data_IF_290194090849
#
_entry.id   IF_290194090849
#
_cell.length_a   1.000
_cell.length_b   1.000
_cell.length_c   1.000
_cell.angle_alpha   90.00
_cell.angle_beta   90.00
_cell.angle_gamma   90.00
#
_symmetry.space_group_name_H-M   'P 1'
#
loop_
_entity.id
_entity.type
_entity.pdbx_description
1 polymer ?
#
# COMPACT_ATOMS: atom_id res chain seq x y z
N UNK A 1 -1.27 53.14 -17.67
CA UNK A 1 -1.34 52.26 -18.65
C UNK A 1 0.03 51.28 -18.37
N UNK A 2 -0.38 50.32 -17.72
CA UNK A 2 -1.56 49.25 -18.38
C UNK A 2 -0.34 47.96 -19.27
N UNK A 3 0.16 47.14 -17.94
CA UNK A 3 1.06 46.09 -18.12
C UNK A 3 0.87 44.86 -17.46
N UNK A 4 -0.73 44.17 -17.67
CA UNK A 4 -1.06 42.94 -17.35
C UNK A 4 0.33 42.02 -17.28
N UNK A 5 0.39 41.03 -16.63
CA UNK A 5 1.32 39.91 -16.53
C UNK A 5 0.57 38.79 -17.39
N UNK A 6 0.73 37.45 -17.83
CA UNK A 6 -0.14 36.75 -18.61
C UNK A 6 -0.37 35.99 -17.49
N UNK A 7 -1.60 35.18 -17.51
CA UNK A 7 -1.82 34.28 -16.18
C UNK A 7 -1.65 33.38 -16.84
N UNK A 8 -0.75 32.28 -16.11
CA UNK A 8 -0.86 30.84 -16.75
C UNK A 8 -1.80 30.12 -15.57
N UNK A 9 -2.55 29.66 -16.39
CA UNK A 9 -3.96 29.32 -15.70
C UNK A 9 -3.32 27.95 -15.87
N UNK A 10 -3.45 26.96 -14.71
CA UNK A 10 -3.07 25.83 -13.66
C UNK A 10 -4.63 25.34 -14.10
N UNK A 11 -4.59 24.59 -14.85
CA UNK A 11 -6.03 23.72 -16.15
C UNK A 11 -6.15 22.58 -14.73
N UNK A 12 -6.55 22.71 -13.08
CA UNK A 12 -7.43 21.65 -12.93
C UNK A 12 -8.51 21.20 -13.70
N UNK A 13 -8.94 19.78 -13.93
CA UNK A 13 -9.49 19.12 -14.92
C UNK A 13 -9.38 18.15 -15.60
N UNK A 14 -8.54 17.01 -15.24
CA UNK A 14 -8.93 15.97 -16.13
C UNK A 14 -9.10 15.14 -14.95
N UNK A 15 -10.17 14.09 -14.47
CA UNK A 15 -9.92 13.56 -13.72
C UNK A 15 -10.17 12.04 -14.53
N UNK A 16 -8.92 11.51 -15.10
CA UNK A 16 -8.98 9.83 -15.17
C UNK A 16 -10.02 9.36 -14.92
N UNK A 17 -10.37 8.43 -15.25
CA UNK A 17 -11.76 6.98 -14.97
C UNK A 17 -10.78 6.73 -13.70
N UNK A 18 -11.73 6.30 -12.74
CA UNK A 18 -11.47 5.93 -11.17
C UNK A 18 -10.80 4.28 -11.88
N UNK A 19 -9.47 4.17 -11.43
CA UNK A 19 -8.71 3.13 -11.76
C UNK A 19 -9.66 1.90 -11.27
N UNK A 20 -9.99 0.91 -11.52
CA UNK A 20 -10.98 -0.31 -11.09
C UNK A 20 -10.29 -1.07 -9.74
N UNK A 21 -9.08 -0.37 -9.46
CA UNK A 21 -8.42 -0.62 -8.47
C UNK A 21 -8.07 0.36 -7.97
N UNK A 22 -7.83 0.12 -6.39
CA UNK A 22 -7.24 1.32 -5.56
C UNK A 22 -6.25 2.29 -6.45
N UNK A 23 -5.99 3.51 -5.57
CA UNK A 23 -4.40 4.07 -5.75
C UNK A 23 -2.91 2.99 -5.89
N UNK A 24 -2.26 2.83 -6.57
CA UNK A 24 -1.05 2.16 -6.66
C UNK A 24 -0.21 2.88 -5.29
N UNK A 25 -0.01 4.25 -5.39
CA UNK A 25 1.22 4.23 -4.35
C UNK A 25 0.54 4.39 -2.67
N UNK A 26 -0.79 4.65 -3.04
CA UNK A 26 -1.24 4.56 -1.30
C UNK A 26 -1.31 3.05 -0.86
N UNK A 27 -1.93 1.79 -1.64
CA UNK A 27 -1.50 0.48 -1.34
C UNK A 27 -0.19 -0.12 -1.16
N UNK A 28 0.39 0.65 -2.62
CA UNK A 28 1.85 -0.13 -1.93
C UNK A 28 2.62 0.40 -0.51
N UNK A 29 2.44 1.84 -0.46
CA UNK A 29 3.19 2.02 1.13
C UNK A 29 2.38 1.84 2.43
N UNK A 30 0.71 1.39 2.11
CA UNK A 30 -0.05 1.21 3.30
C UNK A 30 0.36 -0.24 3.44
N UNK A 31 0.47 -1.50 2.19
CA UNK A 31 0.98 -2.89 2.37
C UNK A 31 2.23 -2.84 3.41
N UNK A 32 3.30 -2.28 2.70
CA UNK A 32 4.80 -2.52 3.20
C UNK A 32 4.77 -1.90 4.89
N UNK A 33 3.83 -0.63 5.01
CA UNK A 33 3.81 -0.53 6.67
C UNK A 33 3.01 -1.45 7.80
N UNK A 34 2.12 -2.24 6.83
CA UNK A 34 1.39 -3.29 7.24
C UNK A 34 2.25 -4.11 7.80
N UNK A 35 3.39 -4.81 6.62
CA UNK A 35 4.17 -5.92 7.10
C UNK A 35 5.17 -5.46 7.65
N UNK A 36 5.58 -4.03 7.76
CA UNK A 36 7.07 -3.88 9.06
C UNK A 36 5.96 -3.44 10.34
N UNK A 37 4.70 -3.28 10.28
CA UNK A 37 4.45 -3.00 11.91
C UNK A 37 4.13 -4.47 12.44
N UNK A 38 3.66 -5.70 11.58
CA UNK A 38 3.84 -6.95 11.49
C UNK A 38 5.31 -7.73 11.68
N UNK A 39 6.37 -6.57 11.69
CA UNK A 39 7.82 -7.96 11.96
C UNK A 39 8.25 -8.30 10.37
N UNK A 40 7.74 -8.39 9.44
CA UNK A 40 8.09 -8.71 8.01
C UNK A 40 9.19 -7.64 7.28
N UNK A 41 9.91 -8.03 6.67
CA UNK A 41 10.33 -7.25 5.77
C UNK A 41 10.28 -7.88 4.21
N UNK A 42 9.05 -6.98 3.70
CA UNK A 42 9.13 -7.72 2.54
C UNK A 42 10.36 -7.84 1.17
N UNK A 43 11.60 -6.08 1.58
CA UNK A 43 12.18 -6.67 0.58
C UNK A 43 13.64 -7.64 0.87
N UNK A 44 13.51 -7.87 2.00
CA UNK A 44 14.53 -9.21 2.60
C UNK A 44 13.32 -10.40 2.41
N UNK A 45 12.23 -10.60 2.25
CA UNK A 45 11.52 -11.42 1.70
C UNK A 45 12.27 -12.08 0.42
N UNK A 46 11.88 -10.72 -0.70
CA UNK A 46 12.35 -10.79 -1.78
C UNK A 46 13.89 -10.98 -2.42
N UNK A 47 14.74 -10.40 -1.29
CA UNK A 47 15.92 -10.65 -1.74
C UNK A 47 16.70 -12.45 -1.31
N UNK A 48 15.80 -13.01 -0.46
CA UNK A 48 16.01 -14.37 -0.16
C UNK A 48 15.22 -15.44 -0.86
N UNK A 49 14.67 -14.81 -1.67
CA UNK A 49 13.86 -15.61 -2.97
C UNK A 49 12.53 -16.75 -2.14
N UNK A 50 12.26 -15.92 -0.99
CA UNK A 50 10.74 -16.21 -0.27
C UNK A 50 9.26 -15.63 -1.17
N UNK A 51 9.73 -14.46 -1.76
CA UNK A 51 8.96 -14.66 -3.17
C UNK A 51 9.11 -13.48 -4.04
N UNK A 52 8.81 -13.70 -5.39
CA UNK A 52 9.26 -13.26 -6.18
C UNK A 52 9.13 -11.96 -6.59
N UNK A 53 9.43 -10.99 -7.66
CA UNK A 53 8.99 -9.73 -7.65
C UNK A 53 7.39 -9.67 -8.55
N UNK A 54 7.06 -10.78 -9.18
CA UNK A 54 5.74 -11.35 -9.79
C UNK A 54 4.64 -11.35 -8.19
N UNK A 55 5.71 -12.23 -7.29
CA UNK A 55 4.62 -12.56 -5.76
C UNK A 55 4.24 -11.03 -5.80
N UNK A 56 5.17 -10.30 -5.33
CA UNK A 56 5.24 -8.87 -4.65
C UNK A 56 4.23 -7.70 -5.49
N UNK A 57 4.48 -8.12 -6.46
CA UNK A 57 3.21 -7.53 -7.70
C UNK A 57 1.80 -7.71 -7.38
N UNK A 58 1.58 -9.15 -7.05
CA UNK A 58 0.32 -9.80 -7.01
C UNK A 58 -0.22 -9.73 -5.54
N UNK A 59 0.30 -9.49 -4.80
CA UNK A 59 0.09 -8.50 -3.30
C UNK A 59 -0.20 -7.78 -3.38
N UNK A 60 0.81 -6.89 -4.28
CA UNK A 60 -0.17 -5.12 -3.94
C UNK A 60 -1.31 -5.04 -4.91
N UNK A 61 -1.25 -5.84 -5.97
CA UNK A 61 -2.58 -5.87 -6.58
C UNK A 61 -3.77 -6.11 -6.29
N UNK A 62 -3.61 -7.43 -5.67
CA UNK A 62 -5.05 -7.82 -4.51
C UNK A 62 -5.16 -6.81 -3.57
N UNK A 63 -4.58 -6.28 -2.61
CA UNK A 63 -4.37 -4.93 -1.75
C UNK A 63 -5.10 -3.96 -2.24
N UNK A 64 -5.01 -3.48 -3.73
CA UNK A 64 -5.58 -2.72 -4.36
C UNK A 64 -7.06 -2.87 -4.62
N UNK A 65 -7.53 -4.07 -5.00
CA UNK A 65 -8.75 -4.98 -4.90
C UNK A 65 -9.30 -4.63 -3.97
N UNK A 66 -9.17 -4.86 -2.78
CA UNK A 66 -9.56 -5.31 -1.38
C UNK A 66 -10.57 -4.81 -0.87
N UNK A 67 -10.50 -3.11 -1.24
CA UNK A 67 -11.61 -2.07 -0.67
C UNK A 67 -11.53 -1.84 1.10
N UNK A 68 -10.63 -2.50 1.71
CA UNK A 68 -10.60 -2.07 2.82
C UNK A 68 -9.33 -1.18 3.34
N UNK A 69 -9.02 -0.15 2.37
CA UNK A 69 -7.87 0.96 2.80
C UNK A 69 -8.37 2.08 3.53
N UNK A 70 -9.25 2.13 3.86
CA UNK A 70 -9.67 3.04 5.44
C UNK A 70 -9.41 2.05 6.46
N UNK A 71 -9.87 0.39 6.76
CA UNK A 71 -9.94 -0.01 7.86
C UNK A 71 -8.05 -0.23 7.77
N UNK A 72 -7.33 -0.32 6.76
CA UNK A 72 -5.79 -0.45 6.87
C UNK A 72 -5.26 0.97 7.85
N UNK A 73 -5.54 2.11 7.35
CA UNK A 73 -4.89 3.25 7.77
C UNK A 73 -5.10 3.26 9.19
N UNK A 74 -6.69 3.31 9.49
CA UNK A 74 -7.02 3.17 10.86
C UNK A 74 -6.29 2.28 11.98
N UNK A 75 -6.27 0.91 11.21
CA UNK A 75 -4.95 0.10 11.89
C UNK A 75 -3.45 0.37 12.36
N UNK A 76 -3.19 0.96 11.14
CA UNK A 76 -2.07 1.33 10.70
C UNK A 76 -1.42 2.37 12.18
N UNK A 77 -2.72 3.47 12.12
CA UNK A 77 -2.89 4.71 13.23
C UNK A 77 -2.64 4.80 14.31
N UNK A 78 -3.26 3.21 14.69
CA UNK A 78 -3.23 2.87 15.84
C UNK A 78 -1.83 1.96 16.43
N UNK A 79 -1.27 1.71 15.50
CA UNK A 79 -0.06 0.96 16.02
C UNK A 79 1.64 1.65 15.81
N UNK A 80 0.98 1.88 17.51
CA UNK A 80 2.64 2.70 18.07
C UNK A 80 3.42 1.71 18.83
N UNK A 81 4.45 1.03 18.17
CA UNK A 81 5.79 0.57 19.16
C UNK A 81 5.98 -0.60 19.66
N UNK A 82 4.87 -1.86 19.20
CA UNK A 82 4.97 -3.32 19.10
C UNK A 82 4.50 -3.64 17.59
N UNK A 83 5.29 -4.69 17.88
CA UNK A 83 4.47 -5.93 16.80
C UNK A 83 2.88 -5.97 16.89
N UNK A 84 2.53 -6.13 15.86
CA UNK A 84 0.70 -6.96 15.72
C UNK A 84 0.90 -8.17 14.90
N UNK A 85 0.05 -8.26 15.87
CA UNK A 85 -1.00 -9.94 14.37
C UNK A 85 -1.60 -8.99 13.21
N UNK A 86 -1.75 -9.51 12.13
CA UNK A 86 -2.01 -8.59 10.96
C UNK A 86 -3.74 -9.12 10.95
N UNK A 87 -4.27 -8.12 10.69
CA UNK A 87 -5.70 -7.94 11.07
C UNK A 87 -6.35 -8.70 10.17
N UNK A 88 -7.71 -8.91 10.62
CA UNK A 88 -8.45 -10.09 9.69
C UNK A 88 -8.97 -9.71 8.40
N UNK A 89 -9.43 -8.29 8.25
CA UNK A 89 -9.87 -7.85 7.33
C UNK A 89 -8.66 -7.69 6.40
N UNK A 90 -7.31 -8.24 6.40
CA UNK A 90 -6.32 -8.11 5.07
C UNK A 90 -6.34 -9.17 4.46
N UNK A 91 -6.79 -8.96 2.98
CA UNK A 91 -6.57 -9.64 2.19
C UNK A 91 -5.23 -10.50 1.87
N UNK A 92 -4.25 -10.02 2.23
CA UNK A 92 -2.94 -10.52 1.97
C UNK A 92 -2.34 -11.29 3.38
N UNK A 93 -3.64 -11.53 4.51
CA UNK A 93 -3.14 -11.89 5.84
C UNK A 93 -2.52 -13.30 5.88
N UNK A 94 -2.61 -14.14 4.86
CA UNK A 94 -2.20 -15.62 4.89
C UNK A 94 -0.90 -15.76 4.59
N UNK A 95 -0.74 -14.54 3.62
CA UNK A 95 0.64 -14.65 2.38
C UNK A 95 1.46 -13.81 3.41
N UNK A 96 1.28 -13.08 4.16
CA UNK A 96 2.25 -12.42 5.25
C UNK A 96 2.21 -13.03 6.24
N UNK A 97 1.72 -13.80 7.06
CA UNK A 97 1.64 -14.74 8.11
C UNK A 97 2.64 -15.87 7.98
N UNK A 98 2.14 -16.47 6.37
CA UNK A 98 3.49 -17.35 6.16
C UNK A 98 4.87 -16.87 5.71
N UNK A 99 5.19 -15.65 5.74
CA UNK A 99 6.51 -15.06 5.42
C UNK A 99 6.77 -14.38 7.32
N UNK A 100 6.28 -14.22 7.94
CA UNK A 100 6.47 -13.89 9.14
C UNK A 100 6.72 -15.38 9.98
N UNK A 101 6.92 -16.40 9.43
CA UNK A 101 7.31 -17.73 9.90
C UNK A 101 8.86 -18.28 9.47
N UNK A 102 8.33 -18.38 8.34
CA UNK A 102 10.01 -18.17 7.46
C UNK A 102 11.47 -17.62 7.82
N UNK A 103 10.98 -17.01 9.30
CA UNK A 103 12.05 -16.09 9.70
C UNK A 103 13.24 -16.51 10.20
#
# INVERSE_FOLDING_TARGET
MGNTAPTIGVSQGEVAPRSLLGDFNRHFWQLRSVARVAGIDLGEAMREGQISESDYAAIVTRCRGAGCAQACAQWLANSSGAQREIPEFCVNRAELERLRTNR
#
